data_IF_124477754595
#
_entry.id   IF_124477754595
#
_cell.length_a   1.000
_cell.length_b   1.000
_cell.length_c   1.000
_cell.angle_alpha   90.00
_cell.angle_beta   90.00
_cell.angle_gamma   90.00
#
_symmetry.space_group_name_H-M   'P 1'
#
loop_
_entity.id
_entity.type
_entity.pdbx_description
1 polymer ?
#
# COMPACT_ATOMS: atom_id res chain seq x y z
N UNK A 1 -35.51 7.86 -34.61
CA UNK A 1 -35.79 8.99 -34.07
C UNK A 1 -34.53 9.53 -34.63
N UNK A 2 -35.00 11.32 -34.89
CA UNK A 2 -33.49 11.73 -34.57
C UNK A 2 -33.12 12.75 -34.11
N UNK A 3 -31.97 12.89 -33.87
CA UNK A 3 -31.42 13.58 -32.64
C UNK A 3 -31.14 14.83 -33.50
N UNK A 4 -30.96 16.43 -32.87
CA UNK A 4 -29.84 17.81 -33.65
C UNK A 4 -28.76 17.53 -33.01
N UNK A 5 -28.00 17.99 -33.40
CA UNK A 5 -26.46 18.51 -32.90
C UNK A 5 -26.62 19.41 -32.44
N UNK A 6 -25.31 19.51 -31.18
CA UNK A 6 -25.47 20.98 -30.93
C UNK A 6 -24.03 21.80 -31.31
N UNK A 7 -23.59 22.54 -30.92
CA UNK A 7 -23.32 24.06 -31.83
C UNK A 7 -21.66 23.04 -31.59
N UNK A 8 -21.47 22.50 -30.88
CA UNK A 8 -19.94 21.45 -30.41
C UNK A 8 -20.06 19.97 -31.36
N UNK A 9 -20.84 19.52 -32.00
CA UNK A 9 -20.83 18.41 -32.19
C UNK A 9 -21.54 17.32 -31.56
N UNK A 10 -22.21 17.70 -30.81
CA UNK A 10 -22.61 16.64 -30.00
C UNK A 10 -24.08 16.13 -30.05
N UNK A 11 -24.61 15.21 -29.83
CA UNK A 11 -25.68 14.60 -30.09
C UNK A 11 -26.24 13.36 -28.58
N UNK A 12 -27.92 14.03 -28.56
CA UNK A 12 -28.60 12.72 -27.64
C UNK A 12 -29.35 12.51 -28.36
N UNK A 13 -29.39 11.03 -28.20
CA UNK A 13 -31.02 10.07 -28.41
C UNK A 13 -31.19 9.63 -27.01
N UNK A 14 -32.82 9.73 -26.71
CA UNK A 14 -33.29 8.43 -25.37
C UNK A 14 -34.05 7.67 -26.01
N UNK A 15 -33.77 6.67 -25.81
CA UNK A 15 -34.58 5.03 -26.44
C UNK A 15 -35.35 4.63 -25.67
N UNK A 16 -36.32 3.70 -25.67
CA UNK A 16 -37.10 3.07 -24.53
C UNK A 16 -36.20 1.62 -24.77
N UNK A 17 -35.39 1.13 -23.52
CA UNK A 17 -34.69 -0.07 -23.33
C UNK A 17 -35.32 -1.38 -23.44
N UNK A 18 -35.36 -2.82 -23.91
CA UNK A 18 -36.39 -3.52 -23.74
C UNK A 18 -35.56 -4.34 -22.23
N UNK A 19 -36.56 -5.05 -21.62
CA UNK A 19 -36.55 -5.72 -20.70
C UNK A 19 -34.51 -6.64 -20.43
N UNK A 20 -34.75 -6.43 -19.22
CA UNK A 20 -33.52 -7.03 -18.61
C UNK A 20 -33.24 -8.18 -19.40
N UNK A 21 -31.75 -8.48 -19.58
CA UNK A 21 -31.39 -9.55 -20.73
C UNK A 21 -30.24 -9.39 -21.68
N UNK A 22 -30.28 -9.59 -23.22
CA UNK A 22 -29.74 -9.69 -24.19
C UNK A 22 -28.84 -11.50 -24.57
N UNK A 23 -28.12 -11.43 -25.87
CA UNK A 23 -27.51 -9.90 -26.18
C UNK A 23 -28.25 -9.57 -26.87
N UNK A 24 -28.55 -8.32 -26.98
CA UNK A 24 -28.76 -6.98 -27.75
C UNK A 24 -28.47 -6.44 -28.82
N UNK A 25 -28.25 -5.75 -30.24
CA UNK A 25 -27.65 -5.09 -30.78
C UNK A 25 -28.43 -3.88 -30.93
N UNK A 26 -27.49 -2.25 -31.24
CA UNK A 26 -27.94 -1.28 -31.14
C UNK A 26 -27.17 -0.79 -32.68
N UNK A 27 -28.22 -0.25 -33.38
CA UNK A 27 -28.10 0.36 -35.00
C UNK A 27 -28.06 1.84 -34.74
N UNK A 28 -27.12 2.59 -34.91
CA UNK A 28 -26.93 3.97 -34.77
C UNK A 28 -26.70 3.95 -36.70
N UNK A 29 -27.14 5.27 -36.99
CA UNK A 29 -27.31 5.44 -38.56
C UNK A 29 -26.95 6.98 -38.28
N UNK A 30 -26.13 7.12 -39.39
CA UNK A 30 -26.52 9.19 -39.98
C UNK A 30 -26.14 9.19 -41.66
N UNK A 31 -26.53 7.75 -42.10
CA UNK A 31 -26.15 7.84 -43.49
C UNK A 31 -25.45 6.15 -43.71
N UNK A 32 -24.31 6.12 -42.77
CA UNK A 32 -23.55 5.30 -42.28
C UNK A 32 -23.85 3.96 -41.16
N UNK A 33 -24.12 3.01 -40.93
CA UNK A 33 -24.43 1.97 -39.87
C UNK A 33 -23.34 1.94 -39.18
N UNK A 34 -23.53 1.76 -37.93
CA UNK A 34 -22.75 1.82 -36.53
C UNK A 34 -23.13 0.67 -35.98
N UNK A 35 -22.68 -0.45 -35.88
CA UNK A 35 -23.31 -1.37 -35.37
C UNK A 35 -22.50 -1.74 -33.94
N UNK A 36 -23.38 -1.65 -32.72
CA UNK A 36 -23.05 -2.09 -31.59
C UNK A 36 -23.54 -3.11 -31.19
N UNK A 37 -22.62 -4.29 -30.85
CA UNK A 37 -23.23 -5.58 -30.19
C UNK A 37 -22.68 -6.21 -29.19
N UNK A 38 -23.66 -7.60 -28.78
CA UNK A 38 -23.08 -8.32 -27.68
C UNK A 38 -23.58 -6.98 -26.31
N UNK A 39 -24.65 -6.19 -26.35
CA UNK A 39 -25.35 -6.05 -25.64
C UNK A 39 -26.29 -6.22 -24.45
N UNK A 40 -25.94 -5.81 -23.26
CA UNK A 40 -26.76 -6.45 -22.07
C UNK A 40 -27.10 -5.49 -21.08
N UNK A 41 -28.85 -5.69 -20.80
CA UNK A 41 -29.44 -4.91 -20.09
C UNK A 41 -29.32 -5.19 -18.76
N UNK A 42 -28.69 -4.67 -17.78
CA UNK A 42 -29.01 -5.62 -16.59
C UNK A 42 -28.71 -4.54 -15.47
N UNK A 43 -27.96 -4.96 -14.27
CA UNK A 43 -27.72 -4.41 -12.89
C UNK A 43 -26.21 -3.95 -13.12
N UNK A 44 -25.92 -2.38 -12.92
CA UNK A 44 -24.63 -1.99 -12.85
C UNK A 44 -24.40 -1.75 -11.16
N UNK A 45 -23.19 -2.33 -10.86
CA UNK A 45 -22.38 -2.07 -9.57
C UNK A 45 -21.44 -1.77 -9.39
N UNK A 46 -21.12 -0.81 -8.59
CA UNK A 46 -19.68 0.09 -9.18
C UNK A 46 -18.50 -0.76 -7.30
N UNK A 47 -17.66 -1.64 -7.89
CA UNK A 47 -16.60 -1.77 -7.14
C UNK A 47 -15.61 -0.83 -6.42
N UNK A 48 -15.13 -0.20 -5.57
CA UNK A 48 -14.43 0.37 -5.03
C UNK A 48 -13.65 0.61 -3.74
N UNK A 49 -12.73 0.88 -3.64
CA UNK A 49 -12.02 1.59 -2.45
C UNK A 49 -10.73 0.52 -2.43
N UNK A 50 -10.06 0.41 -1.34
CA UNK A 50 -9.05 -0.48 -0.55
C UNK A 50 -9.46 -2.28 -0.86
N UNK A 51 -8.87 -2.80 -2.18
CA UNK A 51 -8.65 -4.19 -2.23
C UNK A 51 -7.33 -5.07 -2.39
N UNK A 52 -7.35 -6.03 -1.33
CA UNK A 52 -5.47 -7.01 -1.53
C UNK A 52 -5.99 -7.92 -2.12
N UNK A 53 -7.07 -9.18 -2.55
CA UNK A 53 -7.04 -10.08 -3.34
C UNK A 53 -7.04 -10.26 -4.79
N UNK A 54 -6.08 -9.72 -5.44
CA UNK A 54 -5.66 -10.17 -6.56
C UNK A 54 -5.16 -12.22 -6.49
N UNK A 55 -6.57 -13.10 -5.94
CA UNK A 55 -6.43 -14.35 -5.81
C UNK A 55 -6.97 -14.77 -7.30
N UNK A 56 -5.83 -15.52 -8.11
CA UNK A 56 -6.24 -16.12 -9.36
C UNK A 56 -7.18 -17.13 -9.44
N UNK A 57 -8.37 -16.46 -10.02
CA UNK A 57 -9.73 -17.66 -9.80
C UNK A 57 -9.67 -18.25 -11.26
N UNK A 58 -9.49 -19.35 -11.17
CA UNK A 58 -10.22 -20.24 -12.27
C UNK A 58 -11.62 -20.48 -12.13
N UNK A 59 -12.30 -19.96 -13.36
CA UNK A 59 -13.83 -19.86 -13.12
C UNK A 59 -14.33 -19.99 -14.68
N UNK A 60 -15.41 -21.04 -15.04
CA UNK A 60 -16.20 -21.03 -16.36
C UNK A 60 -16.64 -19.51 -16.72
N UNK A 61 -16.46 -19.25 -17.79
CA UNK A 61 -16.91 -18.20 -18.41
C UNK A 61 -18.77 -17.75 -18.19
N UNK A 62 -18.78 -16.69 -18.09
CA UNK A 62 -20.04 -16.63 -17.45
C UNK A 62 -20.62 -15.17 -18.37
N UNK A 63 -21.14 -15.53 -19.23
CA UNK A 63 -21.33 -14.48 -20.43
C UNK A 63 -22.25 -13.63 -20.19
N UNK A 64 -23.07 -13.65 -18.72
CA UNK A 64 -24.30 -12.63 -18.27
C UNK A 64 -23.59 -12.01 -17.12
N UNK A 65 -22.24 -12.13 -16.88
CA UNK A 65 -21.15 -10.96 -16.09
C UNK A 65 -20.15 -10.38 -16.56
N UNK A 66 -20.32 -8.80 -16.69
CA UNK A 66 -20.09 -7.87 -17.73
C UNK A 66 -18.61 -6.97 -16.81
N UNK A 67 -17.43 -7.07 -16.78
CA UNK A 67 -16.49 -6.19 -16.14
C UNK A 67 -15.80 -5.18 -16.79
N UNK A 68 -15.70 -3.84 -16.01
CA UNK A 68 -15.37 -2.83 -16.79
C UNK A 68 -13.82 -2.75 -15.79
N UNK A 69 -12.81 -2.43 -16.32
CA UNK A 69 -11.70 -2.18 -14.72
C UNK A 69 -10.85 -1.11 -15.71
N UNK A 70 -11.44 -0.12 -14.39
CA UNK A 70 -10.64 1.56 -14.61
C UNK A 70 -9.14 1.44 -14.02
N UNK A 71 -8.38 2.28 -15.23
CA UNK A 71 -7.04 2.46 -15.05
C UNK A 71 -7.04 2.85 -13.75
N UNK A 72 -5.70 2.99 -12.93
CA UNK A 72 -5.31 3.91 -11.73
C UNK A 72 -5.04 5.09 -12.13
N UNK A 73 -5.68 6.21 -11.94
CA UNK A 73 -5.75 7.87 -12.40
C UNK A 73 -6.03 8.47 -11.06
N UNK A 74 -5.02 9.37 -10.49
CA UNK A 74 -5.63 10.55 -9.63
C UNK A 74 -6.25 11.66 -10.82
N UNK A 75 -7.59 11.91 -9.78
CA UNK A 75 -7.46 13.33 -10.50
C UNK A 75 -7.89 14.45 -9.32
N UNK A 76 -8.43 15.53 -9.37
CA UNK A 76 -8.30 16.56 -8.34
C UNK A 76 -9.87 17.34 -8.61
N UNK A 77 -10.19 16.68 -9.49
CA UNK A 77 -11.59 17.60 -9.88
C UNK A 77 -11.94 16.15 -10.85
N UNK A 78 -13.71 15.63 -10.45
CA UNK A 78 -14.43 15.14 -11.44
C UNK A 78 -14.34 15.22 -12.68
N UNK A 79 -14.13 13.67 -13.71
CA UNK A 79 -13.66 13.84 -14.88
C UNK A 79 -15.38 13.38 -15.51
N UNK A 80 -15.26 13.82 -16.68
CA UNK A 80 -16.99 13.17 -17.15
C UNK A 80 -16.78 11.62 -18.15
N UNK A 81 -15.37 11.30 -17.97
CA UNK A 81 -15.32 9.98 -18.60
C UNK A 81 -13.88 8.64 -17.77
N UNK A 82 -14.20 7.54 -18.06
CA UNK A 82 -13.21 6.90 -17.41
C UNK A 82 -12.23 6.05 -18.38
N UNK A 83 -10.37 5.84 -18.02
CA UNK A 83 -10.62 4.92 -18.65
C UNK A 83 -9.96 4.03 -18.01
N UNK A 84 -10.61 3.02 -19.00
CA UNK A 84 -10.49 1.38 -18.61
C UNK A 84 -8.90 0.88 -18.64
N UNK A 85 -8.78 -0.41 -18.38
CA UNK A 85 -7.24 -0.77 -18.46
C UNK A 85 -7.36 -1.71 -19.98
N UNK A 86 -8.50 -1.99 -20.20
CA UNK A 86 -8.88 -3.36 -20.98
C UNK A 86 -9.73 -2.50 -22.20
N UNK A 87 -10.19 -2.69 -23.46
CA UNK A 87 -11.15 -2.05 -24.26
C UNK A 87 -12.16 -2.10 -23.72
N UNK A 88 -12.63 -1.63 -23.00
CA UNK A 88 -13.94 -1.02 -22.56
C UNK A 88 -14.94 -2.68 -21.59
N UNK A 89 -16.22 -2.30 -21.85
CA UNK A 89 -16.83 -3.77 -21.16
C UNK A 89 -15.86 -5.37 -21.72
N UNK A 90 -16.16 -6.45 -20.95
CA UNK A 90 -15.55 -7.42 -20.89
C UNK A 90 -16.17 -7.97 -20.30
N UNK A 91 -16.63 -9.64 -21.25
CA UNK A 91 -17.01 -10.87 -20.64
C UNK A 91 -16.59 -11.73 -19.49
N UNK A 92 -16.55 -11.89 -18.14
CA UNK A 92 -16.27 -12.47 -16.93
C UNK A 92 -15.72 -13.78 -17.34
N UNK A 93 -14.21 -13.77 -17.32
CA UNK A 93 -13.52 -15.18 -17.61
C UNK A 93 -12.67 -15.62 -17.25
N UNK A 94 -12.06 -16.44 -16.95
CA UNK A 94 -10.63 -16.80 -16.09
C UNK A 94 -9.29 -15.86 -16.81
N UNK A 95 -9.69 -15.41 -17.77
CA UNK A 95 -8.60 -14.36 -18.49
C UNK A 95 -8.57 -12.94 -18.27
N UNK A 96 -9.96 -12.81 -18.45
CA UNK A 96 -10.61 -11.07 -17.82
C UNK A 96 -10.66 -10.69 -16.63
N UNK A 97 -10.78 -11.60 -15.74
CA UNK A 97 -11.56 -11.43 -14.49
C UNK A 97 -9.76 -11.36 -13.44
N UNK A 98 -8.60 -11.21 -14.37
CA UNK A 98 -7.60 -10.87 -13.73
C UNK A 98 -7.65 -9.79 -13.12
N UNK A 99 -7.16 -8.92 -12.09
CA UNK A 99 -6.95 -7.70 -11.40
C UNK A 99 -8.51 -7.21 -10.73
N UNK A 100 -9.90 -8.40 -11.30
CA UNK A 100 -10.76 -7.69 -9.48
C UNK A 100 -10.64 -8.76 -8.55
N UNK A 101 -11.19 -8.43 -7.82
CA UNK A 101 -10.99 -9.05 -6.12
C UNK A 101 -11.86 -10.00 -6.72
N UNK A 102 -11.25 -11.33 -5.35
CA UNK A 102 -12.51 -12.76 -5.41
C UNK A 102 -13.74 -12.59 -4.80
N UNK A 103 -14.00 -11.38 -4.17
CA UNK A 103 -15.06 -10.64 -3.29
C UNK A 103 -16.01 -10.44 -4.56
N UNK A 104 -15.43 -9.36 -5.12
CA UNK A 104 -15.99 -8.82 -6.53
C UNK A 104 -17.08 -9.59 -7.57
N UNK A 105 -16.01 -10.55 -7.43
CA UNK A 105 -16.57 -12.26 -8.31
C UNK A 105 -17.86 -12.89 -8.13
N UNK A 106 -17.40 -13.20 -6.39
CA UNK A 106 -18.87 -13.73 -5.76
C UNK A 106 -20.08 -13.26 -5.48
N UNK A 107 -19.80 -11.55 -5.41
CA UNK A 107 -20.74 -10.69 -5.41
C UNK A 107 -21.42 -11.25 -6.79
N UNK A 108 -20.53 -10.93 -7.77
CA UNK A 108 -21.71 -10.79 -8.85
C UNK A 108 -22.21 -12.13 -9.49
N UNK A 109 -21.88 -13.05 -9.07
CA UNK A 109 -21.60 -14.48 -9.58
C UNK A 109 -23.69 -14.59 -8.41
N UNK A 110 -23.28 -14.29 -7.35
CA UNK A 110 -24.88 -14.94 -6.52
C UNK A 110 -26.14 -13.44 -6.91
N UNK A 111 -25.58 -12.21 -7.27
CA UNK A 111 -26.83 -11.27 -7.75
C UNK A 111 -26.94 -11.73 -8.90
N UNK A 112 -26.21 -12.31 -9.86
CA UNK A 112 -26.63 -12.94 -11.51
C UNK A 112 -27.72 -13.99 -10.84
N UNK A 113 -27.27 -15.09 -10.06
CA UNK A 113 -27.88 -16.40 -9.85
C UNK A 113 -29.43 -15.84 -9.28
N UNK A 114 -29.49 -14.67 -8.45
CA UNK A 114 -30.97 -14.56 -7.73
C UNK A 114 -31.71 -13.47 -8.73
N UNK A 115 -31.51 -12.90 -9.02
CA UNK A 115 -32.01 -11.88 -9.98
C UNK A 115 -32.01 -12.37 -11.32
N UNK A 116 -31.14 -13.09 -11.93
CA UNK A 116 -31.36 -14.16 -12.92
C UNK A 116 -31.50 -13.12 -13.95
N UNK A 117 -30.94 -11.57 -14.04
CA UNK A 117 -30.31 -10.47 -15.22
C UNK A 117 -29.40 -10.35 -15.20
N UNK A 118 -28.19 -9.94 -16.40
CA UNK A 118 -27.20 -9.55 -16.68
C UNK A 118 -26.69 -8.80 -15.42
N UNK A 119 -25.72 -8.80 -15.05
CA UNK A 119 -24.66 -8.61 -14.21
C UNK A 119 -23.27 -7.37 -14.80
N UNK A 120 -23.26 -6.16 -14.91
CA UNK A 120 -21.63 -5.66 -15.02
C UNK A 120 -21.26 -4.99 -13.58
N UNK A 121 -19.72 -5.18 -13.28
CA UNK A 121 -19.24 -4.72 -12.54
C UNK A 121 -17.95 -3.79 -12.50
N UNK A 122 -18.33 -2.69 -12.54
CA UNK A 122 -16.88 -1.54 -13.06
C UNK A 122 -16.02 -1.50 -11.45
N UNK A 123 -15.04 -1.42 -11.74
CA UNK A 123 -14.25 -1.91 -10.55
C UNK A 123 -13.03 -0.88 -10.64
N UNK A 124 -13.43 -0.25 -9.38
CA UNK A 124 -12.41 0.99 -9.05
C UNK A 124 -11.91 0.43 -8.07
N UNK A 125 -10.40 -0.06 -8.08
CA UNK A 125 -9.55 -0.62 -6.49
C UNK A 125 -8.34 0.23 -7.02
N UNK A 126 -8.12 0.04 -5.94
CA UNK A 126 -6.18 1.00 -5.52
C UNK A 126 -5.84 0.64 -3.97
N UNK A 127 -5.32 -0.48 -4.04
CA UNK A 127 -4.02 -0.47 -2.36
C UNK A 127 -3.39 -0.04 -2.18
N UNK A 128 -3.59 0.19 -0.83
CA UNK A 128 -2.73 1.35 0.20
C UNK A 128 -3.06 2.58 -0.19
N UNK A 129 -4.53 2.54 -0.52
CA UNK A 129 -4.92 3.96 -0.54
C UNK A 129 -5.84 4.35 0.57
N UNK A 130 -5.42 5.50 1.42
CA UNK A 130 -6.56 5.92 2.75
C UNK A 130 -7.91 6.47 1.85
N UNK A 131 -9.14 6.14 2.97
CA UNK A 131 -10.44 6.43 2.35
C UNK A 131 -10.50 7.77 1.98
N UNK A 132 -9.88 8.83 2.30
CA UNK A 132 -10.13 10.69 1.95
C UNK A 132 -9.48 10.37 0.29
N UNK A 133 -8.68 9.21 -0.22
CA UNK A 133 -8.42 9.64 -1.50
C UNK A 133 -9.39 9.18 -2.27
N UNK A 134 -10.72 8.77 -2.18
CA UNK A 134 -11.65 8.08 -2.56
C UNK A 134 -13.25 9.20 -2.50
N UNK A 135 -12.90 10.47 -1.73
CA UNK A 135 -14.14 11.33 -1.21
C UNK A 135 -13.66 12.57 -2.82
N UNK A 136 -14.70 13.40 -2.58
CA UNK A 136 -14.62 14.13 -3.29
C UNK A 136 -14.24 15.58 -2.68
N UNK A 137 -13.41 16.64 -3.52
CA UNK A 137 -13.01 17.88 -2.46
C UNK A 137 -14.31 18.10 -1.90
N UNK A 138 -15.22 18.44 -2.65
CA UNK A 138 -16.46 19.07 -1.84
C UNK A 138 -17.22 18.61 -0.35
N UNK A 139 -16.92 16.83 -0.43
CA UNK A 139 -16.75 16.29 0.96
C UNK A 139 -15.94 16.60 2.14
N UNK A 140 -14.48 17.05 1.46
CA UNK A 140 -13.18 16.67 2.50
C UNK A 140 -13.56 18.35 3.12
N UNK A 141 -13.86 19.11 2.29
CA UNK A 141 -13.97 20.91 2.39
C UNK A 141 -14.21 21.38 3.28
N UNK A 142 -15.71 20.63 4.15
CA UNK A 142 -16.21 20.63 5.01
C UNK A 142 -15.49 20.15 6.43
N UNK A 143 -14.68 19.38 6.25
CA UNK A 143 -14.14 18.67 7.42
C UNK A 143 -12.95 19.25 8.25
N UNK A 144 -13.30 19.85 9.28
CA UNK A 144 -12.23 20.08 9.48
C UNK A 144 -10.53 19.38 10.22
N UNK A 145 -10.42 18.40 9.64
CA UNK A 145 -9.61 17.58 9.97
C UNK A 145 -8.67 17.80 8.98
N UNK A 146 -9.41 18.09 7.70
CA UNK A 146 -8.73 18.18 6.45
C UNK A 146 -8.69 19.96 5.83
N UNK A 147 -8.65 20.54 6.32
CA UNK A 147 -8.78 21.83 6.41
C UNK A 147 -7.28 22.63 5.36
N UNK A 148 -5.97 21.86 5.83
CA UNK A 148 -4.79 22.43 5.86
C UNK A 148 -4.37 22.06 4.26
N UNK A 149 -4.85 20.79 4.37
CA UNK A 149 -4.91 19.89 2.83
C UNK A 149 -5.78 20.67 1.23
N UNK A 150 -6.98 21.22 1.95
CA UNK A 150 -7.79 21.70 1.23
C UNK A 150 -7.26 22.90 0.14
N UNK A 151 -7.18 23.75 1.69
CA UNK A 151 -6.53 25.41 1.70
C UNK A 151 -5.22 25.16 0.74
N UNK A 152 -3.83 24.16 0.64
CA UNK A 152 -3.06 24.19 -0.03
C UNK A 152 -3.60 23.50 -1.58
N UNK A 153 -4.21 22.79 -1.62
CA UNK A 153 -4.86 22.19 -2.90
C UNK A 153 -5.54 23.92 -3.77
N UNK A 154 -6.38 24.81 -2.78
CA UNK A 154 -6.97 25.75 -3.22
C UNK A 154 -5.98 26.96 -3.77
N UNK A 155 -4.58 26.89 -2.84
CA UNK A 155 -3.44 27.54 -2.94
C UNK A 155 -2.67 28.20 -4.64
N UNK A 156 -2.80 26.64 -4.86
CA UNK A 156 -1.60 25.96 -5.90
C UNK A 156 -2.88 25.71 -7.22
N UNK A 157 -4.37 26.46 -7.08
CA UNK A 157 -5.46 25.79 -8.29
C UNK A 157 -5.17 24.86 -8.58
N UNK A 158 -5.71 24.09 -7.91
CA UNK A 158 -5.82 22.15 -8.41
C UNK A 158 -5.00 22.17 -9.30
N UNK A 159 -3.86 22.62 -9.66
CA UNK A 159 -2.68 22.10 -10.50
C UNK A 159 -1.52 21.42 -10.53
N UNK A 160 -1.67 19.92 -10.86
CA UNK A 160 -1.21 18.98 -10.60
C UNK A 160 0.63 19.04 -10.60
N UNK A 161 0.99 19.48 -11.17
CA UNK A 161 2.53 19.81 -11.17
C UNK A 161 2.77 20.57 -10.02
N UNK A 162 2.02 21.46 -9.66
CA UNK A 162 2.70 22.60 -8.02
C UNK A 162 2.16 21.84 -7.08
N UNK A 163 1.16 20.91 -7.17
CA UNK A 163 0.74 19.82 -5.65
C UNK A 163 2.04 18.90 -6.22
N UNK A 164 2.43 18.86 -6.99
CA UNK A 164 3.40 17.42 -6.81
C UNK A 164 4.87 17.93 -6.47
N UNK A 165 4.63 18.96 -6.94
CA UNK A 165 6.28 19.82 -6.47
C UNK A 165 5.84 20.16 -5.17
N UNK A 166 5.11 20.62 -4.70
CA UNK A 166 4.84 21.13 -3.30
C UNK A 166 5.28 19.94 -2.18
N UNK A 167 4.44 19.22 -2.65
CA UNK A 167 4.52 17.30 -1.74
C UNK A 167 5.84 17.00 -1.50
N UNK A 168 6.87 17.04 -3.10
CA UNK A 168 8.12 16.77 -3.04
C UNK A 168 9.15 17.52 -2.12
N UNK A 169 8.36 19.00 -1.76
CA UNK A 169 9.49 20.08 -1.06
C UNK A 169 9.21 19.74 0.09
N UNK A 170 7.59 19.20 0.71
CA UNK A 170 7.57 19.08 2.08
C UNK A 170 8.31 17.70 2.28
N UNK A 171 8.19 16.32 1.65
CA UNK A 171 8.78 15.36 1.91
C UNK A 171 10.29 15.45 2.20
N UNK A 172 10.91 16.36 1.35
CA UNK A 172 12.47 16.85 1.52
C UNK A 172 12.27 17.07 2.68
N UNK A 173 11.97 18.77 2.96
CA UNK A 173 11.79 19.05 3.74
C UNK A 173 12.01 18.26 5.52
N UNK A 174 10.88 17.03 5.45
CA UNK A 174 10.61 16.05 6.15
C UNK A 174 11.68 15.24 6.52
N UNK A 175 12.85 14.73 5.33
CA UNK A 175 13.89 13.53 5.81
C UNK A 175 14.81 14.93 6.17
N UNK A 176 15.17 15.73 5.65
CA UNK A 176 15.92 16.62 6.13
C UNK A 176 15.80 16.92 7.34
N UNK A 177 14.79 17.06 7.94
CA UNK A 177 14.47 17.18 9.71
C UNK A 177 14.59 15.89 10.49
N UNK A 178 14.60 14.89 9.61
CA UNK A 178 14.82 13.45 10.52
C UNK A 178 16.14 13.23 11.17
N UNK A 179 16.88 13.92 10.00
CA UNK A 179 18.71 13.52 9.58
C UNK A 179 19.49 14.75 11.27
N UNK A 180 18.77 15.91 10.94
CA UNK A 180 19.09 17.28 11.79
C UNK A 180 18.97 16.93 13.09
N UNK A 181 17.66 16.08 13.48
CA UNK A 181 17.57 15.67 14.50
C UNK A 181 17.33 14.00 15.21
N UNK A 182 18.17 13.34 14.30
CA UNK A 182 18.42 12.25 14.66
C UNK A 182 20.09 12.31 15.53
N UNK A 183 19.52 12.36 17.35
CA UNK A 183 20.99 12.48 17.97
C UNK A 183 21.59 11.32 18.18
N UNK A 184 21.33 9.97 17.82
CA UNK A 184 22.30 9.06 17.50
C UNK A 184 22.98 9.19 16.15
N UNK A 185 23.32 9.59 15.61
CA UNK A 185 23.80 9.89 14.69
C UNK A 185 24.34 11.56 14.11
N UNK A 186 25.67 11.31 14.53
CA UNK A 186 26.15 12.82 14.74
C UNK A 186 27.70 12.64 13.54
N UNK A 187 27.72 13.89 12.39
CA UNK A 187 28.95 13.93 11.53
C UNK A 187 29.50 12.51 10.96
N UNK A 188 28.26 12.08 10.29
CA UNK A 188 28.67 10.44 9.70
C UNK A 188 29.03 9.58 10.49
N UNK A 189 28.68 9.63 11.72
CA UNK A 189 29.11 9.06 13.17
C UNK A 189 27.65 8.33 14.23
N UNK A 190 27.61 6.90 14.03
CA UNK A 190 26.20 6.05 14.91
C UNK A 190 26.62 6.26 16.07
N UNK A 191 26.63 6.97 16.67
CA UNK A 191 27.18 7.61 18.18
C UNK A 191 26.04 6.21 19.34
N UNK A 192 25.10 6.35 19.09
CA UNK A 192 24.33 5.37 19.52
C UNK A 192 24.28 3.92 19.14
N UNK A 193 24.86 3.54 18.29
CA UNK A 193 25.54 2.28 17.88
C UNK A 193 26.98 1.64 18.48
N UNK A 194 27.56 2.63 19.04
CA UNK A 194 29.01 2.54 19.82
C UNK A 194 28.61 1.82 21.39
N UNK A 195 29.61 0.70 21.38
CA UNK A 195 29.10 -0.75 22.09
C UNK A 195 29.57 0.09 23.73
N UNK A 196 30.02 1.05 23.92
CA UNK A 196 30.56 1.73 25.22
C UNK A 196 29.67 2.51 25.25
N UNK A 197 28.81 3.17 24.46
CA UNK A 197 27.18 3.77 24.61
C UNK A 197 26.52 3.93 25.67
N UNK A 198 26.47 4.66 26.86
CA UNK A 198 25.31 4.04 28.00
C UNK A 198 24.15 4.21 27.09
N UNK A 199 22.97 3.44 27.44
CA UNK A 199 21.93 3.71 27.94
C UNK A 199 20.64 3.48 28.82
N UNK A 200 21.44 3.58 30.03
CA UNK A 200 21.06 3.68 31.13
C UNK A 200 19.81 4.48 31.44
N UNK A 201 19.78 5.46 30.60
CA UNK A 201 18.59 6.53 30.71
C UNK A 201 17.70 6.23 29.62
N UNK A 202 17.70 5.16 28.67
CA UNK A 202 16.62 5.16 27.81
C UNK A 202 15.46 4.00 28.82
N UNK A 203 14.43 4.32 27.47
CA UNK A 203 13.17 3.54 27.89
C UNK A 203 12.83 2.35 27.44
N UNK A 204 12.47 1.29 28.44
CA UNK A 204 12.43 0.02 27.55
C UNK A 204 11.34 -0.26 26.87
N UNK A 205 11.33 -1.39 25.86
CA UNK A 205 10.20 -1.65 25.10
C UNK A 205 10.37 -3.09 25.02
N UNK A 206 8.77 -3.72 25.08
CA UNK A 206 9.03 -5.26 24.89
C UNK A 206 8.86 -5.45 23.26
N UNK A 207 9.47 -6.17 23.23
CA UNK A 207 9.81 -6.60 21.11
C UNK A 207 9.27 -8.27 20.90
N UNK A 208 8.36 -8.52 20.08
CA UNK A 208 8.03 -7.69 18.62
C UNK A 208 6.78 -6.92 19.58
N UNK A 209 6.31 -5.52 18.75
CA UNK A 209 5.24 -4.49 18.97
C UNK A 209 5.34 -3.71 18.35
N UNK A 210 4.74 -2.86 18.00
CA UNK A 210 4.35 -1.57 17.02
C UNK A 210 4.60 -0.55 18.13
N UNK A 211 5.22 0.48 18.18
CA UNK A 211 5.67 1.53 19.03
C UNK A 211 4.28 2.31 19.90
N UNK A 212 3.31 2.70 18.62
CA UNK A 212 2.01 3.00 19.14
C UNK A 212 0.99 2.41 20.10
N UNK A 213 1.02 0.61 19.89
CA UNK A 213 0.66 -0.18 20.86
C UNK A 213 1.46 0.08 21.74
N UNK A 214 2.70 0.45 22.11
CA UNK A 214 3.50 0.80 23.19
C UNK A 214 3.53 2.19 23.91
N UNK A 215 2.45 3.04 23.44
CA UNK A 215 2.92 5.06 23.82
C UNK A 215 3.28 6.04 23.31
N UNK A 216 3.84 5.24 22.10
CA UNK A 216 4.38 6.35 21.12
C UNK A 216 2.98 6.45 19.81
N UNK A 217 2.18 7.16 20.72
CA UNK A 217 1.07 7.14 19.67
C UNK A 217 1.10 8.04 18.60
N UNK A 218 0.49 7.49 17.05
CA UNK A 218 0.46 8.51 16.14
C UNK A 218 2.08 9.02 15.74
N UNK A 219 2.94 8.23 16.25
CA UNK A 219 4.80 8.65 15.96
C UNK A 219 5.12 8.53 14.64
N UNK A 220 5.50 8.90 13.77
CA UNK A 220 6.54 9.02 12.44
C UNK A 220 7.70 9.56 12.69
N UNK A 221 8.57 8.60 12.53
CA UNK A 221 10.00 9.67 12.53
C UNK A 221 11.39 7.85 12.73
N UNK A 222 12.13 8.38 13.77
CA UNK A 222 13.41 7.44 14.04
C UNK A 222 13.16 6.98 15.71
N UNK A 223 13.61 5.60 15.57
CA UNK A 223 13.73 4.79 17.17
C UNK A 223 14.41 3.97 16.84
N UNK A 224 15.76 4.31 17.62
CA UNK A 224 16.68 3.18 18.39
C UNK A 224 16.09 2.58 19.13
N UNK A 225 16.67 1.38 18.87
CA UNK A 225 16.65 0.33 19.66
C UNK A 225 18.00 -0.35 19.91
N UNK A 226 18.61 -0.58 21.60
CA UNK A 226 19.56 -1.76 21.51
C UNK A 226 19.58 -2.59 22.81
N UNK A 227 20.11 -3.70 22.36
CA UNK A 227 20.23 -4.94 23.70
C UNK A 227 21.66 -5.48 23.54
N UNK A 228 21.95 -5.58 24.96
CA UNK A 228 23.08 -6.24 25.22
C UNK A 228 22.69 -7.92 25.55
N UNK A 229 24.16 -8.50 24.45
CA UNK A 229 23.50 -9.98 24.62
C UNK A 229 24.80 -10.29 24.52
N UNK A 230 24.81 -11.40 25.54
CA UNK A 230 25.52 -12.80 26.11
C UNK A 230 25.75 -13.77 24.87
N UNK A 231 27.51 -13.02 24.69
CA UNK A 231 27.56 -14.81 23.12
C UNK A 231 28.51 -15.18 23.96
N UNK A 232 27.99 -16.59 24.40
CA UNK A 232 28.70 -18.40 24.50
C UNK A 232 30.25 -18.64 23.94
N UNK A 233 31.27 -18.79 24.27
CA UNK A 233 32.37 -19.17 23.93
C UNK A 233 32.17 -20.19 23.09
N UNK A 234 31.28 -21.19 22.62
CA UNK A 234 31.10 -21.70 21.80
C UNK A 234 30.54 -21.54 20.66
N UNK A 235 30.23 -20.07 20.25
CA UNK A 235 29.66 -19.09 19.40
C UNK A 235 31.00 -18.25 18.76
N UNK A 236 32.42 -18.05 19.56
CA UNK A 236 33.14 -17.21 19.08
C UNK A 236 34.22 -17.85 18.04
N UNK A 237 34.36 -16.56 16.81
CA UNK A 237 34.42 -16.91 15.74
C UNK A 237 33.52 -18.04 14.25
N UNK A 238 32.36 -17.66 15.10
CA UNK A 238 31.24 -18.41 13.72
C UNK A 238 30.04 -17.06 13.24
N UNK A 239 30.12 -17.25 12.04
CA UNK A 239 28.72 -16.61 11.50
C UNK A 239 27.85 -17.21 12.45
N UNK A 240 27.13 -15.73 12.70
CA UNK A 240 26.00 -15.78 13.55
C UNK A 240 24.94 -14.94 12.34
N UNK A 241 24.02 -15.98 12.10
CA UNK A 241 22.34 -15.28 11.67
C UNK A 241 21.50 -14.56 13.07
N UNK A 242 21.17 -13.53 12.53
CA UNK A 242 20.13 -13.01 12.69
C UNK A 242 18.90 -12.62 12.11
N UNK A 243 17.42 -13.37 13.37
CA UNK A 243 16.28 -12.89 12.48
C UNK A 243 15.62 -11.68 13.81
N UNK A 244 15.40 -10.60 13.07
CA UNK A 244 14.87 -9.41 13.71
C UNK A 244 13.05 -9.43 13.53
N UNK A 245 12.60 -10.41 12.84
CA UNK A 245 11.12 -10.23 12.40
C UNK A 245 10.45 -9.29 11.52
N UNK A 246 9.65 -8.42 11.72
CA UNK A 246 9.32 -7.72 10.01
C UNK A 246 9.90 -6.34 11.16
N UNK A 247 10.24 -5.42 10.07
CA UNK A 247 10.60 -4.22 10.26
C UNK A 247 9.91 -3.06 9.64
N UNK A 248 8.76 -2.02 10.38
CA UNK A 248 8.45 -0.59 9.42
C UNK A 248 9.25 -0.20 8.39
N UNK A 249 9.06 -0.34 7.64
CA UNK A 249 9.79 0.86 6.76
C UNK A 249 11.23 0.06 6.30
N UNK A 250 12.13 1.39 6.83
CA UNK A 250 13.78 1.18 6.81
C UNK A 250 14.14 0.37 8.30
N UNK A 251 15.23 -0.18 7.88
CA UNK A 251 16.01 0.06 9.22
C UNK A 251 17.58 -0.26 8.92
N UNK A 252 18.79 0.01 9.54
CA UNK A 252 19.59 -0.63 9.62
C UNK A 252 20.16 -0.80 11.18
N UNK A 253 21.36 -2.08 11.31
CA UNK A 253 21.32 -2.61 11.84
C UNK A 253 22.73 -2.80 12.24
N UNK A 254 23.46 -2.68 13.39
CA UNK A 254 25.07 -2.77 14.05
C UNK A 254 25.12 -4.00 14.98
N UNK A 255 26.15 -4.16 15.01
CA UNK A 255 26.80 -5.16 15.59
C UNK A 255 27.71 -4.99 16.27
N UNK A 256 27.93 -4.20 18.04
CA UNK A 256 29.06 -3.62 18.55
C UNK A 256 29.62 -2.58 17.64
N UNK A 257 29.11 -1.48 17.09
CA UNK A 257 29.29 -0.43 16.03
C UNK A 257 29.43 -0.65 14.74
N UNK A 258 29.53 -2.03 14.35
CA UNK A 258 29.75 -1.86 12.99
C UNK A 258 28.01 -2.60 12.20
N UNK A 259 28.07 -1.76 11.06
CA UNK A 259 26.85 -1.87 9.98
C UNK A 259 27.14 -3.25 9.94
N UNK A 260 25.81 -4.28 10.35
CA UNK A 260 25.82 -5.81 9.29
C UNK A 260 24.52 -5.77 8.11
N UNK A 261 24.07 -4.69 7.99
CA UNK A 261 22.90 -4.54 6.90
C UNK A 261 22.10 -3.42 7.01
N UNK A 262 20.88 -3.02 6.26
CA UNK A 262 19.94 -2.56 5.99
C UNK A 262 19.15 -2.83 4.96
N UNK A 263 18.15 -2.48 5.19
CA UNK A 263 17.09 -2.88 4.54
C UNK A 263 15.98 -1.54 4.46
N UNK A 264 15.39 -1.16 3.43
CA UNK A 264 14.26 0.41 2.77
C UNK A 264 13.01 -0.28 2.18
N UNK A 265 12.84 -1.77 2.00
CA UNK A 265 11.36 -2.29 1.71
C UNK A 265 10.48 -2.49 3.31
N UNK A 266 9.40 -1.79 3.66
CA UNK A 266 8.19 -1.81 4.24
C UNK A 266 8.23 -3.18 4.26
N UNK A 267 7.44 -3.41 5.55
CA UNK A 267 7.21 -5.05 5.90
C UNK A 267 7.80 -6.07 5.68
N UNK A 268 9.05 -6.30 5.35
CA UNK A 268 9.98 -7.45 4.89
C UNK A 268 10.46 -7.50 5.97
N UNK A 269 10.58 -9.01 6.15
CA UNK A 269 11.36 -10.06 7.30
C UNK A 269 12.66 -9.76 7.17
N UNK A 270 13.49 -9.46 8.43
CA UNK A 270 15.14 -9.02 8.57
C UNK A 270 16.01 -10.41 8.67
N UNK A 271 16.75 -10.53 8.37
CA UNK A 271 17.91 -11.21 7.71
C UNK A 271 19.03 -10.73 8.04
N UNK A 272 19.79 -11.21 8.52
CA UNK A 272 21.63 -10.84 8.62
C UNK A 272 22.31 -11.85 8.97
N UNK A 273 23.54 -11.88 8.63
CA UNK A 273 24.61 -12.67 8.97
C UNK A 273 25.91 -11.34 9.51
N UNK A 274 26.48 -11.85 10.67
CA UNK A 274 26.91 -11.12 11.78
C UNK A 274 28.07 -12.08 11.26
N UNK A 275 29.33 -11.51 10.47
CA UNK A 275 30.97 -12.00 10.23
C UNK A 275 31.33 -12.38 11.61
N UNK A 276 32.12 -13.81 11.26
CA UNK A 276 32.71 -14.77 12.44
C UNK A 276 33.84 -13.79 12.97
N UNK A 277 34.33 -12.87 12.40
CA UNK A 277 35.24 -11.93 13.06
C UNK A 277 34.95 -11.20 13.95
N UNK A 278 33.84 -10.47 13.72
CA UNK A 278 33.11 -9.39 14.84
C UNK A 278 32.32 -10.53 15.97
N UNK A 279 32.21 -11.91 15.98
CA UNK A 279 31.76 -12.61 17.04
C UNK A 279 33.04 -12.99 18.18
N UNK A 280 32.66 -12.07 19.45
CA UNK A 280 33.68 -12.18 20.17
C UNK A 280 32.87 -12.76 21.48
N UNK A 281 33.25 -13.55 22.33
CA UNK A 281 32.81 -14.34 23.46
C UNK A 281 32.52 -12.96 24.58
N UNK A 282 31.74 -13.30 25.46
CA UNK A 282 30.94 -12.52 26.27
C UNK A 282 29.81 -11.04 25.63
N UNK A 283 29.51 -10.11 26.47
CA UNK A 283 28.96 -9.26 26.17
C UNK A 283 28.89 -8.22 24.60
N UNK A 284 27.88 -8.31 24.21
CA UNK A 284 27.90 -7.71 22.59
C UNK A 284 26.48 -6.69 22.93
N UNK A 285 27.05 -5.44 21.86
CA UNK A 285 25.80 -4.88 21.91
C UNK A 285 25.56 -4.97 20.12
N UNK A 286 23.66 -4.74 20.31
CA UNK A 286 23.08 -5.04 19.15
C UNK A 286 21.92 -3.82 19.11
N UNK A 287 22.18 -3.06 17.87
CA UNK A 287 21.58 -1.72 17.36
C UNK A 287 20.77 -1.73 16.26
N UNK A 288 19.39 -1.41 16.66
CA UNK A 288 18.96 -1.50 15.71
C UNK A 288 18.07 0.27 15.00
N UNK A 289 18.39 0.91 14.36
CA UNK A 289 17.74 2.20 13.48
C UNK A 289 16.71 2.07 13.02
N UNK A 290 15.80 2.05 13.23
CA UNK A 290 13.82 2.25 12.47
C UNK A 290 13.61 3.17 12.04
N UNK A 291 13.36 3.78 10.66
CA UNK A 291 12.50 4.85 10.67
C UNK A 291 11.12 4.20 9.74
N UNK A 292 10.51 5.19 10.47
CA UNK A 292 8.81 4.72 9.93
C UNK A 292 8.70 6.16 9.22
N UNK A 293 7.91 5.87 8.57
CA UNK A 293 7.79 7.23 7.51
C UNK A 293 6.39 7.58 7.64
N UNK A 294 5.12 6.54 7.76
CA UNK A 294 3.63 6.46 8.19
C UNK A 294 3.56 5.44 8.33
N UNK A 295 2.10 5.35 9.40
CA UNK A 295 1.06 3.95 9.49
C UNK A 295 1.74 3.67 11.15
N UNK A 296 1.82 2.41 11.53
CA UNK A 296 2.33 1.83 12.30
C UNK A 296 3.59 1.59 12.27
N UNK A 297 4.23 2.19 13.04
CA UNK A 297 5.94 1.84 13.11
C UNK A 297 6.46 0.71 14.24
N UNK A 298 7.48 0.07 13.97
CA UNK A 298 8.20 -0.80 14.92
C UNK A 298 9.01 -2.21 14.15
N UNK A 299 9.14 -2.97 15.18
CA UNK A 299 9.91 -4.57 15.37
C UNK A 299 9.01 -5.35 15.59
N UNK A 300 7.94 -6.20 14.99
CA UNK A 300 7.08 -6.86 14.91
C UNK A 300 7.00 -8.20 13.98
N UNK A 301 5.82 -8.69 14.80
CA UNK A 301 5.83 -10.44 14.38
C UNK A 301 5.70 -11.48 15.18
N UNK A 302 6.18 -12.39 15.22
CA UNK A 302 6.12 -13.61 16.47
C UNK A 302 7.92 -13.50 17.02
N UNK A 303 7.39 -13.38 18.50
CA UNK A 303 8.86 -13.85 19.30
C UNK A 303 9.62 -14.82 18.97
N UNK A 304 9.19 -16.09 18.38
CA UNK A 304 10.00 -17.29 18.14
C UNK A 304 10.92 -17.22 16.80
N UNK A 305 10.96 -15.97 16.27
CA UNK A 305 11.43 -15.24 15.01
C UNK A 305 12.56 -14.30 15.24
N UNK A 306 12.52 -14.01 16.43
CA UNK A 306 13.34 -12.73 16.77
C UNK A 306 14.41 -13.59 17.69
N UNK A 307 15.51 -13.76 16.53
CA UNK A 307 16.77 -14.47 17.56
C UNK A 307 17.93 -14.48 16.46
N UNK A 308 19.08 -14.74 17.40
CA UNK A 308 20.47 -15.15 16.94
C UNK A 308 20.47 -16.55 17.17
N UNK A 309 21.03 -17.06 15.38
CA UNK A 309 21.13 -18.78 15.69
C UNK A 309 22.34 -18.89 14.55
N UNK A 310 23.38 -20.16 15.03
CA UNK A 310 24.49 -20.73 14.69
C UNK A 310 24.02 -21.62 14.94
N UNK A 311 24.74 -22.49 13.66
CA UNK A 311 24.48 -23.86 13.05
C UNK A 311 24.91 -24.89 14.18
N UNK A 312 23.89 -25.84 14.30
CA UNK A 312 23.84 -26.47 15.18
C UNK A 312 24.42 -26.44 16.62
N UNK A 313 23.57 -25.39 16.97
CA UNK A 313 23.84 -24.23 18.35
C UNK A 313 22.12 -24.13 19.00
N UNK A 314 21.77 -23.91 20.60
CA UNK A 314 20.61 -23.57 20.62
C UNK A 314 20.62 -22.14 20.36
N UNK A 315 19.24 -21.34 19.93
CA UNK A 315 19.44 -20.04 19.72
C UNK A 315 19.10 -19.01 20.63
N UNK A 316 19.66 -17.99 20.52
CA UNK A 316 19.44 -16.91 21.80
C UNK A 316 18.37 -16.12 21.13
N UNK A 317 17.08 -15.77 22.33
CA UNK A 317 16.23 -14.91 22.00
C UNK A 317 16.36 -13.83 21.98
N UNK A 318 15.43 -12.81 21.35
CA UNK A 318 16.01 -11.27 21.03
C UNK A 318 14.82 -11.01 21.85
N UNK A 319 13.43 -11.52 22.02
CA UNK A 319 12.49 -10.92 22.34
C UNK A 319 12.61 -10.91 23.86
#
# INVERSE_FOLDING_TARGET
RSSDLDKEGNWKIEVPTPSAGGPYEIIISDGDEHILQNILIGEIWLYTGECETETPINIPSQPYIRLFQTKKEISLVPKKDLHATQEGWKECTSETITGLPAIGYFFASQLQKNLKVPIGIISCTWKDTPAEAWASYDALENLPSYNKETEMLESLGFNPEKIEAEYARQREEWYQALYEHDMGWCDDHQVWAEPDYSDENWKTMELPGYWEDKGMKDFDGVVWFRKTIDIPRNWARKNVTINLGNIADESIVYYNGTEIGRNTKADASRYYTIPYKLVKRGKAVLTIRVTNYKSKGGIYGRPEDMKLSVKGKDPIALA
#
